data_IF_828993870491
#
_entry.id   IF_828993870491
#
_cell.length_a   1.000
_cell.length_b   1.000
_cell.length_c   1.000
_cell.angle_alpha   90.00
_cell.angle_beta   90.00
_cell.angle_gamma   90.00
#
_symmetry.space_group_name_H-M   'P 1'
#
loop_
_entity.id
_entity.type
_entity.pdbx_description
1 polymer ?
#
# COMPACT_ATOMS: atom_id res chain seq x y z
N UNK A 1 -22.19 -40.24 64.96
CA UNK A 1 -22.63 -40.62 63.82
C UNK A 1 -22.14 -39.06 63.08
N UNK A 2 -20.50 -39.10 62.33
CA UNK A 2 -20.08 -38.18 62.34
C UNK A 2 -20.54 -37.84 60.17
N UNK A 3 -20.66 -37.22 60.15
CA UNK A 3 -21.40 -36.21 58.78
C UNK A 3 -20.21 -35.45 57.75
N UNK A 4 -19.81 -36.39 56.96
CA UNK A 4 -18.93 -36.19 55.97
C UNK A 4 -19.46 -34.95 55.38
N UNK A 5 -18.78 -33.58 55.08
CA UNK A 5 -19.22 -32.96 54.38
C UNK A 5 -18.08 -32.76 53.09
N UNK A 6 -18.38 -32.97 51.97
CA UNK A 6 -18.46 -32.63 50.66
C UNK A 6 -18.59 -31.76 50.37
N UNK A 7 -17.03 -31.17 50.21
CA UNK A 7 -16.83 -29.66 49.21
C UNK A 7 -16.93 -30.06 47.95
N UNK A 8 -18.18 -29.36 47.14
CA UNK A 8 -18.17 -29.18 45.88
C UNK A 8 -17.30 -27.88 45.22
N UNK A 9 -16.29 -27.67 44.83
CA UNK A 9 -15.34 -26.55 44.33
C UNK A 9 -16.31 -27.07 42.82
N UNK A 10 -17.13 -26.04 42.47
CA UNK A 10 -17.96 -25.25 41.04
C UNK A 10 -17.10 -23.72 41.08
N UNK A 11 -15.68 -23.85 41.08
CA UNK A 11 -15.32 -22.68 40.18
C UNK A 11 -15.99 -22.53 38.41
N UNK A 12 -16.67 -20.86 38.76
CA UNK A 12 -17.32 -20.92 36.97
C UNK A 12 -16.27 -21.00 35.82
N UNK A 13 -16.39 -22.30 34.96
CA UNK A 13 -15.41 -21.95 33.77
C UNK A 13 -15.55 -21.02 32.96
N UNK A 14 -15.12 -20.48 32.69
CA UNK A 14 -14.97 -18.92 32.24
C UNK A 14 -14.93 -19.59 30.47
N UNK A 15 -16.21 -19.63 30.04
CA UNK A 15 -16.57 -19.92 28.90
C UNK A 15 -15.96 -18.98 27.56
N UNK A 16 -14.48 -19.03 27.29
CA UNK A 16 -13.94 -18.54 26.34
C UNK A 16 -14.99 -18.20 25.02
N UNK A 17 -15.80 -17.15 24.52
CA UNK A 17 -16.19 -17.42 23.39
C UNK A 17 -14.66 -16.84 22.62
N UNK A 18 -14.74 -17.93 21.62
CA UNK A 18 -13.53 -17.49 20.40
C UNK A 18 -13.89 -16.55 19.59
N UNK A 19 -13.09 -15.79 20.01
CA UNK A 19 -12.99 -14.43 18.92
C UNK A 19 -13.77 -14.70 17.59
N UNK A 20 -14.49 -14.50 17.10
CA UNK A 20 -15.18 -14.61 16.04
C UNK A 20 -14.36 -13.81 14.90
N UNK A 21 -13.25 -14.00 13.77
CA UNK A 21 -12.54 -13.77 13.32
C UNK A 21 -13.77 -12.50 12.18
N UNK A 22 -13.90 -11.21 12.53
CA UNK A 22 -14.23 -10.77 11.93
C UNK A 22 -13.82 -9.86 10.64
N UNK A 23 -13.85 -11.39 9.55
CA UNK A 23 -13.80 -10.56 7.90
C UNK A 23 -14.37 -9.07 7.70
N UNK A 24 -13.65 -8.07 7.73
CA UNK A 24 -14.47 -7.25 6.92
C UNK A 24 -14.05 -7.14 5.75
N UNK A 25 -15.63 -7.66 5.16
CA UNK A 25 -15.73 -7.56 3.63
C UNK A 25 -15.51 -6.05 3.25
N UNK A 26 -14.56 -5.42 3.12
CA UNK A 26 -14.09 -3.96 1.89
C UNK A 26 -14.95 -4.40 0.79
N UNK A 27 -16.00 -3.88 0.47
CA UNK A 27 -16.92 -3.89 -0.76
C UNK A 27 -15.71 -3.45 -2.13
N UNK A 28 -14.56 -2.69 -1.29
CA UNK A 28 -13.77 -2.36 -2.63
C UNK A 28 -12.32 -2.93 -2.69
N UNK A 29 -12.19 -3.13 -4.06
CA UNK A 29 -10.46 -3.18 -4.47
C UNK A 29 -9.23 -2.50 -3.85
N UNK A 30 -8.37 -3.46 -2.89
CA UNK A 30 -7.69 -2.30 -2.49
C UNK A 30 -6.20 -2.52 -3.28
N UNK A 31 -6.52 -2.79 -4.18
CA UNK A 31 -5.20 -2.60 -5.43
C UNK A 31 -5.78 -1.71 -6.20
N UNK A 32 -6.92 -1.15 -6.50
CA UNK A 32 -7.26 0.11 -7.07
C UNK A 32 -6.61 1.04 -6.34
N UNK A 33 -7.49 0.91 -4.92
CA UNK A 33 -7.01 2.29 -4.02
C UNK A 33 -5.68 2.52 -3.95
N UNK A 34 -4.73 1.50 -3.66
CA UNK A 34 -3.29 1.92 -3.55
C UNK A 34 -2.74 2.18 -5.40
N UNK A 35 -3.43 1.71 -6.54
CA UNK A 35 -3.08 2.08 -7.57
C UNK A 35 -3.27 4.23 -7.51
N UNK A 36 -4.29 3.85 -7.18
CA UNK A 36 -4.78 5.14 -7.48
C UNK A 36 -3.90 6.37 -6.58
N UNK A 37 -3.36 5.66 -5.37
CA UNK A 37 -2.49 6.56 -4.43
C UNK A 37 -1.19 6.84 -5.26
N UNK A 38 -0.88 5.46 -5.69
CA UNK A 38 0.62 5.04 -6.60
C UNK A 38 0.73 6.24 -7.50
N UNK A 39 -0.64 6.81 -8.21
CA UNK A 39 -0.65 7.93 -9.52
C UNK A 39 -0.41 9.36 -8.59
N UNK A 40 -1.21 9.18 -7.60
CA UNK A 40 -1.34 10.65 -7.00
C UNK A 40 0.04 11.08 -6.22
N UNK A 41 0.68 9.71 -5.39
CA UNK A 41 2.28 10.52 -5.14
C UNK A 41 2.81 10.87 -5.98
N UNK A 42 2.96 9.68 -6.96
CA UNK A 42 3.70 10.47 -8.24
C UNK A 42 3.72 11.72 -8.92
N UNK A 43 2.36 12.20 -9.03
CA UNK A 43 2.33 13.33 -9.47
C UNK A 43 2.79 14.77 -8.26
N UNK A 44 2.45 14.07 -6.85
CA UNK A 44 2.93 14.97 -6.42
C UNK A 44 4.40 15.19 -5.94
N UNK A 45 5.39 14.27 -5.93
CA UNK A 45 6.86 13.90 -6.43
C UNK A 45 7.11 14.98 -7.80
N UNK A 46 6.55 14.36 -9.13
CA UNK A 46 6.81 15.76 -9.93
C UNK A 46 6.79 16.92 -9.45
N UNK A 47 5.51 17.36 -8.85
CA UNK A 47 4.95 18.68 -8.52
C UNK A 47 6.42 18.97 -7.28
N UNK A 48 6.77 18.33 -6.52
CA UNK A 48 8.18 18.46 -5.65
C UNK A 48 9.18 19.05 -6.06
N UNK A 49 9.36 18.47 -7.62
CA UNK A 49 10.64 18.40 -8.25
C UNK A 49 11.01 19.38 -9.55
N UNK A 50 9.10 20.06 -9.61
CA UNK A 50 8.96 21.57 -10.41
C UNK A 50 9.01 20.95 -12.07
N UNK A 51 8.72 19.39 -11.65
CA UNK A 51 9.04 18.39 -12.85
C UNK A 51 7.66 17.94 -13.76
N UNK A 52 6.35 19.09 -13.38
CA UNK A 52 5.31 18.52 -13.50
C UNK A 52 5.03 18.10 -15.03
N UNK A 53 5.47 18.71 -16.30
CA UNK A 53 5.23 18.24 -17.73
C UNK A 53 5.81 16.61 -17.78
N UNK A 54 6.60 16.14 -16.99
CA UNK A 54 7.21 14.58 -17.14
C UNK A 54 6.02 14.06 -16.87
N UNK A 55 5.20 14.15 -15.78
CA UNK A 55 3.86 13.54 -15.46
C UNK A 55 2.56 14.05 -16.26
N UNK A 56 2.92 15.01 -16.74
CA UNK A 56 1.90 15.02 -17.85
C UNK A 56 1.88 14.43 -19.18
N UNK A 57 3.55 13.78 -19.61
CA UNK A 57 3.51 13.04 -20.48
C UNK A 57 3.30 11.28 -20.21
N UNK A 58 3.14 11.31 -19.23
CA UNK A 58 2.91 9.82 -18.68
C UNK A 58 1.33 8.93 -19.43
N UNK A 59 1.67 8.03 -19.50
CA UNK A 59 0.37 6.77 -20.02
C UNK A 59 -1.05 7.21 -19.26
N UNK A 60 -1.88 7.46 -20.13
CA UNK A 60 -3.17 7.60 -19.00
C UNK A 60 -3.83 7.22 -18.19
N UNK A 61 -3.46 6.21 -17.85
CA UNK A 61 -3.18 4.70 -16.85
C UNK A 61 -2.81 5.87 -15.03
N UNK A 62 -1.73 6.31 -15.68
CA UNK A 62 -1.41 6.65 -14.55
C UNK A 62 -1.91 8.28 -14.32
N UNK A 63 -2.67 8.86 -15.01
CA UNK A 63 -3.47 9.96 -14.67
C UNK A 63 -4.60 10.02 -13.83
N UNK A 64 -5.03 8.64 -13.55
CA UNK A 64 -6.36 8.42 -12.58
C UNK A 64 -5.85 8.35 -11.33
N UNK A 65 -6.50 9.61 -10.52
CA UNK A 65 -6.25 9.99 -9.61
C UNK A 65 -7.01 10.04 -8.23
N UNK A 66 -6.78 9.95 -6.78
CA UNK A 66 -7.35 9.76 -6.03
C UNK A 66 -7.53 10.94 -5.73
N UNK A 67 -8.80 11.61 -4.50
CA UNK A 67 -8.69 13.18 -3.64
C UNK A 67 -7.32 13.29 -2.72
N UNK A 68 -6.91 14.41 -2.52
CA UNK A 68 -5.87 14.91 -1.82
C UNK A 68 -5.99 14.01 -0.48
N UNK A 69 -6.84 14.56 -0.07
CA UNK A 69 -7.56 14.08 1.54
C UNK A 69 -7.39 12.27 1.33
N UNK A 70 -7.77 11.92 0.51
CA UNK A 70 -7.40 10.51 0.57
C UNK A 70 -5.96 9.58 0.07
N UNK A 71 -5.19 10.23 -0.63
CA UNK A 71 -3.93 10.33 -0.82
C UNK A 71 -3.06 10.52 0.49
N UNK A 72 -3.35 11.70 1.42
CA UNK A 72 -2.78 11.88 2.39
C UNK A 72 -3.30 10.63 3.49
N UNK A 73 -4.44 10.11 3.87
CA UNK A 73 -4.64 9.10 4.15
C UNK A 73 -3.86 8.10 4.36
N UNK A 74 -3.84 7.66 2.69
CA UNK A 74 -3.55 6.56 2.51
C UNK A 74 -1.75 6.36 2.73
N UNK A 75 -0.77 7.46 2.42
CA UNK A 75 0.43 8.06 2.44
C UNK A 75 1.14 7.95 3.89
N UNK A 76 0.11 8.59 4.77
CA UNK A 76 -0.14 8.36 6.22
C UNK A 76 0.67 6.80 6.55
N UNK A 77 -0.55 6.28 6.46
CA UNK A 77 -0.88 4.88 6.90
C UNK A 77 0.57 4.21 6.42
N UNK A 78 0.94 4.20 4.86
CA UNK A 78 2.24 3.64 4.05
C UNK A 78 3.29 4.05 5.23
N UNK A 79 3.75 5.62 4.94
CA UNK A 79 4.73 6.36 6.16
C UNK A 79 4.60 5.66 7.28
N UNK A 80 3.92 5.52 7.85
CA UNK A 80 3.89 4.65 9.42
C UNK A 80 3.89 3.40 9.66
N UNK A 81 4.18 2.45 8.16
CA UNK A 81 3.95 1.13 8.41
C UNK A 81 5.70 0.95 7.91
N UNK A 82 6.51 2.30 7.08
CA UNK A 82 8.21 1.99 6.81
C UNK A 82 9.27 2.26 8.19
N UNK A 83 7.62 3.12 9.48
CA UNK A 83 8.44 3.96 10.37
C UNK A 83 8.51 2.49 12.06
N UNK A 84 7.78 1.59 11.50
CA UNK A 84 7.15 0.84 12.53
C UNK A 84 8.34 0.24 12.98
N UNK A 85 8.85 -0.49 14.75
CA UNK A 85 9.92 -1.22 14.40
C UNK A 85 9.85 -2.82 13.94
N UNK A 86 8.72 -3.11 13.81
CA UNK A 86 8.51 -4.70 12.97
C UNK A 86 9.13 -4.63 11.66
N UNK A 87 10.19 -5.01 11.36
CA UNK A 87 11.20 -5.55 10.47
C UNK A 87 9.96 -6.34 8.88
N UNK A 88 9.28 -7.11 9.15
CA UNK A 88 8.22 -7.45 8.68
C UNK A 88 7.50 -6.57 7.91
N UNK A 89 7.20 -5.18 8.64
CA UNK A 89 6.00 -4.16 8.00
C UNK A 89 6.55 -3.26 6.97
N UNK A 90 7.96 -3.16 7.10
CA UNK A 90 8.80 -2.29 6.88
C UNK A 90 8.76 -3.10 5.39
N UNK A 91 9.36 -4.31 5.27
CA UNK A 91 9.54 -4.98 4.10
C UNK A 91 8.22 -4.49 3.49
N UNK A 92 7.07 -5.41 4.12
CA UNK A 92 5.37 -4.87 3.55
C UNK A 92 5.70 -3.62 2.50
N UNK A 93 5.89 -2.38 3.24
CA UNK A 93 5.56 -1.20 3.32
C UNK A 93 6.50 -0.91 1.45
N UNK A 94 7.98 -1.75 1.78
CA UNK A 94 8.74 -1.49 0.51
C UNK A 94 8.00 -1.87 -0.51
N UNK A 95 7.73 -3.15 -0.28
CA UNK A 95 7.22 -3.97 -1.64
C UNK A 95 6.12 -3.16 -1.84
N UNK A 96 5.12 -2.29 -1.57
CA UNK A 96 3.90 -1.72 -1.60
C UNK A 96 4.25 -0.66 -2.66
N UNK A 97 5.32 0.41 -1.74
CA UNK A 97 5.94 1.28 -2.67
C UNK A 97 6.35 1.07 -3.83
N UNK A 98 7.57 -0.05 -4.34
CA UNK A 98 8.07 -0.62 -5.05
C UNK A 98 6.59 -0.88 -6.13
N UNK A 99 5.87 -1.63 -6.29
CA UNK A 99 4.52 -1.92 -6.37
C UNK A 99 3.71 -1.00 -7.25
N UNK A 100 3.03 0.04 -6.53
CA UNK A 100 2.48 1.14 -6.59
C UNK A 100 3.12 2.45 -6.67
N UNK A 101 4.22 3.17 -6.32
CA UNK A 101 4.56 4.11 -6.31
C UNK A 101 5.61 4.31 -7.36
N UNK A 102 6.16 2.94 -7.02
CA UNK A 102 7.84 2.67 -8.33
C UNK A 102 8.99 3.12 -7.17
N UNK A 103 10.29 3.41 -8.25
CA UNK A 103 11.44 3.62 -8.28
C UNK A 103 11.38 5.05 -8.85
N UNK A 104 12.36 5.95 -8.45
CA UNK A 104 13.41 6.76 -9.62
C UNK A 104 13.79 6.60 -10.34
N UNK A 105 13.79 6.45 -11.67
CA UNK A 105 14.62 5.88 -12.48
C UNK A 105 15.09 7.30 -13.19
N UNK A 106 16.90 7.24 -13.49
CA UNK A 106 17.39 8.12 -14.47
C UNK A 106 16.98 7.99 -15.89
N UNK A 107 16.19 8.60 -16.43
CA UNK A 107 16.07 8.59 -18.31
C UNK A 107 17.24 9.25 -18.58
N UNK A 108 18.43 8.86 -19.75
CA UNK A 108 19.41 9.55 -20.49
C UNK A 108 18.42 9.53 -22.11
N UNK A 109 18.38 10.80 -21.54
CA UNK A 109 18.29 11.19 -23.47
C UNK A 109 19.08 11.18 -24.07
N UNK A 110 19.66 10.70 -25.23
CA UNK A 110 20.80 11.04 -26.11
C UNK A 110 20.48 10.87 -27.66
N UNK A 111 21.01 12.19 -27.91
CA UNK A 111 20.77 11.98 -29.27
C UNK A 111 22.43 11.55 -30.02
N UNK A 112 21.94 10.79 -31.48
CA UNK A 112 22.87 10.62 -32.29
C UNK A 112 23.16 11.72 -33.18
N UNK A 113 24.50 12.02 -33.01
CA UNK A 113 24.78 13.64 -34.02
C UNK A 113 26.32 12.46 -34.42
N UNK A 114 25.78 12.77 -35.96
CA UNK A 114 26.74 11.50 -36.79
C UNK A 114 26.88 9.99 -36.31
N UNK A 115 28.16 10.02 -36.02
CA UNK A 115 28.28 8.53 -35.13
C UNK A 115 28.59 8.36 -33.51
N UNK A 116 28.23 9.75 -32.87
CA UNK A 116 28.43 9.91 -31.69
C UNK A 116 27.57 9.97 -30.87
N UNK A 117 27.02 9.34 -29.44
CA UNK A 117 26.20 9.27 -28.68
C UNK A 117 26.32 10.63 -27.86
N UNK A 118 25.93 11.66 -27.90
CA UNK A 118 25.80 12.70 -26.72
C UNK A 118 24.36 12.41 -26.38
N UNK A 119 25.01 12.71 -24.90
CA UNK A 119 23.76 12.85 -23.60
C UNK A 119 23.29 14.17 -23.84
N UNK A 120 22.14 14.19 -24.34
CA UNK A 120 21.33 15.48 -24.20
C UNK A 120 20.59 15.89 -23.03
N UNK A 121 19.73 14.83 -22.72
CA UNK A 121 19.05 15.37 -21.13
C UNK A 121 19.44 14.46 -20.48
N UNK A 122 18.96 14.18 -19.07
CA UNK A 122 18.80 13.51 -17.88
C UNK A 122 17.58 13.57 -16.68
N UNK A 123 16.27 13.12 -17.41
CA UNK A 123 15.13 13.11 -16.93
C UNK A 123 14.99 12.22 -15.51
N UNK A 124 13.87 12.80 -14.68
CA UNK A 124 13.52 11.48 -13.72
C UNK A 124 12.32 11.00 -13.75
N UNK A 125 12.30 9.81 -14.24
CA UNK A 125 10.82 8.94 -14.32
C UNK A 125 10.45 8.10 -13.28
N UNK A 126 9.54 8.18 -12.86
CA UNK A 126 9.12 7.56 -11.49
C UNK A 126 7.98 6.61 -12.15
N UNK A 127 8.22 5.08 -12.12
CA UNK A 127 7.60 3.75 -12.55
C UNK A 127 7.04 3.13 -11.71
N UNK A 128 5.85 2.30 -11.51
CA UNK A 128 5.99 1.33 -10.42
C UNK A 128 6.90 -0.24 -11.15
N UNK A 129 6.80 -0.84 -10.53
CA UNK A 129 8.29 -2.64 -10.72
C UNK A 129 6.99 -3.56 -10.63
N UNK A 130 7.61 -3.86 -11.35
CA UNK A 130 6.71 -5.28 -11.84
C UNK A 130 7.43 -6.63 -10.35
N UNK A 131 6.54 -7.04 -10.30
CA UNK A 131 6.91 -8.42 -9.42
C UNK A 131 8.01 -9.18 -9.23
N UNK A 132 8.37 -9.37 -10.52
CA UNK A 132 10.00 -9.71 -11.27
C UNK A 132 11.08 -8.87 -10.56
N UNK A 133 11.30 -7.73 -11.01
CA UNK A 133 11.93 -6.69 -10.58
C UNK A 133 12.31 -6.46 -9.02
N UNK A 134 11.20 -6.80 -8.68
CA UNK A 134 10.86 -6.38 -7.42
C UNK A 134 11.92 -7.65 -6.34
N UNK A 135 11.40 -9.16 -6.69
CA UNK A 135 11.91 -10.37 -6.51
C UNK A 135 13.45 -10.44 -6.56
N UNK A 136 13.58 -9.83 -8.23
CA UNK A 136 15.64 -10.26 -8.30
C UNK A 136 16.03 -9.02 -7.47
N UNK A 137 15.04 -7.50 -7.12
CA UNK A 137 16.09 -6.88 -5.79
C UNK A 137 15.90 -7.18 -4.56
N UNK A 138 15.19 -7.73 -4.44
CA UNK A 138 14.92 -8.61 -2.79
C UNK A 138 15.66 -9.79 -2.56
N UNK A 139 16.30 -10.46 -3.74
CA UNK A 139 16.95 -11.87 -3.90
C UNK A 139 15.95 -13.03 -3.32
N UNK A 140 14.48 -12.52 -4.13
CA UNK A 140 13.38 -14.24 -4.02
C UNK A 140 12.93 -14.02 -4.68
N UNK A 141 11.92 -15.11 -4.58
CA UNK A 141 10.84 -15.45 -5.58
C UNK A 141 9.88 -14.36 -5.84
N UNK A 142 9.40 -14.53 -7.13
CA UNK A 142 7.96 -13.59 -7.43
C UNK A 142 6.93 -14.28 -6.49
N UNK A 143 6.77 -15.34 -6.16
CA UNK A 143 5.52 -15.65 -5.36
C UNK A 143 5.99 -15.52 -3.61
N UNK A 144 6.97 -15.27 -3.06
CA UNK A 144 7.26 -14.30 -1.71
C UNK A 144 6.82 -13.11 -2.32
N UNK A 145 7.48 -12.41 -3.25
CA UNK A 145 6.86 -10.54 -3.16
C UNK A 145 5.13 -10.89 -3.50
N UNK A 146 4.78 -11.40 -3.91
CA UNK A 146 3.39 -11.23 -4.43
C UNK A 146 2.29 -11.62 -2.90
N UNK A 147 3.29 -13.02 -1.96
CA UNK A 147 2.37 -12.82 -0.31
C UNK A 147 3.31 -11.80 0.38
N UNK A 148 4.03 -11.21 -0.06
CA UNK A 148 4.28 -9.77 0.94
C UNK A 148 3.50 -8.69 1.18
N UNK A 149 3.24 -8.78 -0.78
CA UNK A 149 2.55 -7.52 -1.21
C UNK A 149 1.73 -7.57 -0.58
N UNK A 150 0.28 -8.95 -0.22
CA UNK A 150 -0.95 -9.23 -0.21
C UNK A 150 -0.88 -8.59 1.29
N UNK A 151 0.03 -9.41 2.28
CA UNK A 151 0.18 -9.30 3.23
C UNK A 151 0.02 -8.01 3.64
N UNK A 152 1.15 -6.50 3.34
CA UNK A 152 0.72 -5.53 3.22
C UNK A 152 -0.73 -4.84 2.96
N UNK A 153 -0.93 -5.10 1.67
CA UNK A 153 -2.40 -4.98 1.02
C UNK A 153 -3.72 -4.75 2.34
N UNK A 154 -3.26 -5.93 3.15
CA UNK A 154 -4.01 -6.31 4.36
C UNK A 154 -3.65 -5.54 5.28
N UNK A 155 -3.01 -5.31 5.64
CA UNK A 155 -2.07 -4.26 6.63
C UNK A 155 -3.00 -2.67 6.50
N UNK A 156 -3.34 -2.47 4.95
CA UNK A 156 -3.75 -0.95 4.76
C UNK A 156 -5.44 -0.85 4.68
N UNK A 157 -5.71 -2.30 4.32
CA UNK A 157 -7.44 -2.63 5.00
C UNK A 157 -7.53 -2.16 5.98
N UNK A 158 -6.75 -2.87 7.03
CA UNK A 158 -7.05 -3.22 8.57
C UNK A 158 -6.62 -1.71 9.53
N UNK A 159 -5.89 -0.76 8.43
CA UNK A 159 -5.76 0.35 9.19
C UNK A 159 -6.92 0.85 8.94
N UNK A 160 -7.33 1.70 7.82
CA UNK A 160 -8.47 2.06 6.90
C UNK A 160 -9.42 2.04 7.67
N UNK A 161 -9.82 0.70 8.24
CA UNK A 161 -10.81 0.02 9.06
C UNK A 161 -10.91 0.97 10.35
N UNK A 162 -9.82 0.79 10.63
CA UNK A 162 -8.97 1.29 12.44
C UNK A 162 -9.12 2.96 11.95
N UNK A 163 -9.07 3.65 10.84
CA UNK A 163 -9.73 5.08 11.20
C UNK A 163 -10.69 5.41 10.69
N UNK A 164 -11.63 4.79 9.94
CA UNK A 164 -12.99 4.45 9.85
C UNK A 164 -13.42 4.19 11.54
N UNK A 165 -13.57 3.63 11.98
CA UNK A 165 -14.17 3.22 13.10
C UNK A 165 -13.57 4.54 14.62
N UNK A 166 -12.71 5.28 14.34
CA UNK A 166 -12.23 6.34 15.12
C UNK A 166 -12.52 7.60 14.87
N UNK A 167 -12.65 8.11 13.51
CA UNK A 167 -12.65 9.48 13.10
C UNK A 167 -14.21 9.61 12.77
N UNK A 168 -14.90 8.37 12.00
CA UNK A 168 -16.30 8.35 11.28
C UNK A 168 -15.97 8.75 9.70
N UNK A 169 -14.68 9.00 9.28
CA UNK A 169 -14.64 9.33 8.16
C UNK A 169 -14.03 8.43 7.47
N UNK A 170 -15.00 8.21 6.39
CA UNK A 170 -15.08 7.00 4.73
C UNK A 170 -14.24 7.61 3.95
N UNK A 171 -13.04 7.42 3.39
CA UNK A 171 -12.32 7.69 1.97
C UNK A 171 -13.69 7.75 1.29
N UNK A 172 -13.26 9.00 0.36
CA UNK A 172 -14.39 9.54 -0.97
C UNK A 172 -14.43 8.56 -1.51
N UNK A 173 -12.93 7.50 -1.85
CA UNK A 173 -12.54 6.80 -3.32
C UNK A 173 -13.49 5.82 -3.40
N UNK A 174 -14.11 5.16 -1.26
CA UNK A 174 -14.99 4.17 -1.44
C UNK A 174 -16.44 4.22 -2.22
N UNK A 175 -16.85 5.94 -1.87
CA UNK A 175 -18.37 5.99 -2.46
C UNK A 175 -17.75 5.77 -3.83
N UNK A 176 -16.85 6.32 -4.54
CA UNK A 176 -16.47 6.31 -6.07
C UNK A 176 -16.60 4.80 -6.80
N UNK A 177 -15.84 3.94 -5.91
CA UNK A 177 -15.86 2.40 -6.27
C UNK A 177 -17.05 1.42 -5.97
N UNK A 178 -17.73 1.99 -5.49
CA UNK A 178 -19.41 1.64 -5.37
C UNK A 178 -20.43 1.66 -6.48
N UNK A 179 -19.88 3.41 -7.31
CA UNK A 179 -20.51 3.48 -8.13
C UNK A 179 -20.61 2.46 -9.37
N UNK A 180 -19.79 1.74 -9.62
CA UNK A 180 -19.32 1.05 -10.65
C UNK A 180 -19.77 -0.49 -10.65
N UNK A 181 -20.22 -0.94 -9.70
CA UNK A 181 -20.43 -2.33 -9.66
C UNK A 181 -22.18 -2.33 -9.88
#
# INVERSE_FOLDING_TARGET
>A
MLAEYMYVDDEPKEIVKPVTRVRFQADYDITDVLRLWGNWSRKEAYKKQGALSLYQSQEPEYKELCSDNDGLIIDGIISSMKNIRFQKTKEEALVLIKSYYGDEILDDDYVFIERYKVKESCSILIRPRTLREIASELGCSEGNVRKIKSSGESHVIGALAQQTQQTGMELELFKKINLFK
#
